data_IF_173377541008
#
_entry.id   IF_173377541008
#
_cell.length_a   1.000
_cell.length_b   1.000
_cell.length_c   1.000
_cell.angle_alpha   90.00
_cell.angle_beta   90.00
_cell.angle_gamma   90.00
#
_symmetry.space_group_name_H-M   'P 1'
#
loop_
_entity.id
_entity.type
_entity.pdbx_description
1 polymer ?
#
# COMPACT_ATOMS: atom_id res chain seq x y z
N UNK A 1 50.71 50.46 23.21
CA UNK A 1 51.74 49.25 23.96
C UNK A 1 50.93 48.01 24.39
N UNK A 2 49.91 48.41 25.57
CA UNK A 2 49.34 47.23 26.21
C UNK A 2 48.78 46.32 24.79
N UNK A 3 47.75 47.14 24.02
CA UNK A 3 46.67 46.16 23.22
C UNK A 3 47.72 45.56 22.13
N UNK A 4 48.63 45.60 21.78
CA UNK A 4 49.56 45.02 21.23
C UNK A 4 50.12 43.87 21.89
N UNK A 5 50.60 43.48 22.53
CA UNK A 5 50.62 42.88 23.84
C UNK A 5 49.26 41.58 24.15
N UNK A 6 48.27 42.48 24.35
CA UNK A 6 46.75 41.96 24.40
C UNK A 6 46.36 40.83 23.03
N UNK A 7 46.89 41.73 22.11
CA UNK A 7 46.91 41.10 20.68
C UNK A 7 47.80 39.68 20.32
N UNK A 8 48.92 39.83 20.92
CA UNK A 8 49.95 38.64 20.90
C UNK A 8 49.45 37.79 21.49
N UNK A 9 49.22 37.68 22.73
CA UNK A 9 48.38 37.07 24.12
C UNK A 9 46.77 36.11 23.79
N UNK A 10 46.52 37.21 22.75
CA UNK A 10 45.08 35.86 21.94
C UNK A 10 45.72 35.28 20.87
N UNK A 11 46.12 35.92 20.37
CA UNK A 11 46.80 34.87 18.87
C UNK A 11 47.85 33.88 19.64
N UNK A 12 48.20 34.02 20.19
CA UNK A 12 49.09 32.35 21.22
C UNK A 12 48.10 31.81 21.72
N UNK A 13 46.73 32.49 22.35
CA UNK A 13 46.36 31.55 23.02
C UNK A 13 45.47 30.47 21.58
N UNK A 14 45.19 31.39 20.81
CA UNK A 14 44.08 30.75 19.64
C UNK A 14 45.23 29.35 18.92
N UNK A 15 46.54 30.21 19.10
CA UNK A 15 47.51 28.78 17.97
C UNK A 15 47.83 27.34 18.89
N UNK A 16 47.47 27.75 20.09
CA UNK A 16 47.63 26.81 21.20
C UNK A 16 46.26 26.11 20.53
N UNK A 17 45.28 26.37 20.94
CA UNK A 17 44.06 25.45 20.85
C UNK A 17 44.15 24.84 19.39
N UNK A 18 44.40 25.39 18.31
CA UNK A 18 44.75 24.77 16.87
C UNK A 18 45.48 23.68 17.44
N UNK A 19 46.50 24.00 17.98
CA UNK A 19 48.01 22.50 17.57
C UNK A 19 47.09 21.71 18.64
N UNK A 20 46.62 21.88 19.60
CA UNK A 20 45.93 20.85 20.59
C UNK A 20 44.56 20.25 19.60
N UNK A 21 43.89 21.10 18.62
CA UNK A 21 43.30 20.02 18.14
C UNK A 21 44.06 19.48 17.03
N UNK A 22 45.18 19.89 16.05
CA UNK A 22 46.15 18.87 15.29
C UNK A 22 46.08 18.06 16.22
N UNK A 23 47.09 18.19 17.20
CA UNK A 23 47.82 17.18 17.76
C UNK A 23 46.90 16.05 18.13
N UNK A 24 45.88 16.18 18.88
CA UNK A 24 43.97 15.36 18.80
C UNK A 24 44.15 14.40 17.49
N UNK A 25 44.64 15.46 16.88
CA UNK A 25 43.87 14.36 15.41
C UNK A 25 45.06 13.75 14.78
N UNK A 26 46.41 14.16 15.21
CA UNK A 26 47.33 12.89 14.88
C UNK A 26 47.59 11.82 15.99
N UNK A 27 47.56 12.23 17.25
CA UNK A 27 47.75 11.19 18.19
C UNK A 27 46.16 9.92 18.26
N UNK A 28 44.87 10.83 18.06
CA UNK A 28 43.51 9.74 18.06
C UNK A 28 42.92 9.72 16.88
N UNK A 29 43.46 9.95 15.70
CA UNK A 29 42.95 9.13 14.21
C UNK A 29 42.13 10.74 14.11
N UNK A 30 41.74 10.70 12.36
CA UNK A 30 40.27 11.25 12.43
C UNK A 30 39.05 10.31 13.35
N UNK A 31 38.11 11.05 13.64
CA UNK A 31 37.01 10.19 14.15
C UNK A 31 36.38 9.96 13.40
N UNK A 32 36.71 8.63 12.76
CA UNK A 32 36.24 7.70 11.31
C UNK A 32 34.83 8.35 11.41
N UNK A 33 34.28 9.01 10.39
CA UNK A 33 32.86 9.29 9.54
C UNK A 33 32.66 7.89 9.21
N UNK A 34 33.18 7.38 9.07
CA UNK A 34 32.78 5.73 8.71
C UNK A 34 32.54 4.72 9.62
N UNK A 35 32.53 5.34 11.09
CA UNK A 35 31.76 4.51 12.26
C UNK A 35 30.58 5.12 12.43
N UNK A 36 29.83 6.10 11.76
CA UNK A 36 28.50 6.39 11.81
C UNK A 36 27.98 5.09 11.27
N UNK A 37 28.40 4.17 10.23
CA UNK A 37 27.58 3.56 9.15
C UNK A 37 28.43 2.24 9.49
N UNK A 38 29.13 1.96 9.80
CA UNK A 38 29.91 0.87 10.66
C UNK A 38 30.11 0.37 11.69
N UNK A 39 28.86 1.01 12.96
CA UNK A 39 28.79 0.16 14.08
C UNK A 39 27.85 -1.23 13.63
N UNK A 40 28.15 -2.22 13.79
CA UNK A 40 27.73 -3.45 13.75
C UNK A 40 26.45 -2.82 14.27
N UNK A 41 25.32 -2.75 13.37
CA UNK A 41 23.43 -2.44 13.86
C UNK A 41 23.71 -3.89 14.95
N UNK A 42 23.73 -3.45 16.47
CA UNK A 42 23.19 -5.22 17.06
C UNK A 42 21.89 -5.07 16.84
N UNK A 43 21.82 -6.58 16.14
CA UNK A 43 20.77 -6.61 16.08
C UNK A 43 20.65 -7.63 16.98
N UNK A 44 19.46 -7.30 18.01
CA UNK A 44 18.90 -7.65 19.37
C UNK A 44 18.00 -8.58 18.33
N UNK A 45 18.37 -9.81 18.40
CA UNK A 45 17.71 -10.83 17.76
C UNK A 45 16.48 -11.45 18.75
N UNK A 46 15.52 -10.66 18.56
CA UNK A 46 14.32 -10.68 18.33
C UNK A 46 13.95 -12.43 18.48
N UNK A 47 14.05 -13.33 19.16
CA UNK A 47 13.61 -14.04 19.09
C UNK A 47 14.09 -15.58 17.26
N UNK A 48 14.44 -16.49 18.05
CA UNK A 48 15.24 -17.71 17.81
C UNK A 48 14.28 -18.46 17.10
N UNK A 49 12.63 -18.02 16.89
CA UNK A 49 11.28 -19.29 17.03
C UNK A 49 11.21 -18.92 15.60
N UNK A 50 11.19 -17.73 14.79
CA UNK A 50 11.02 -17.67 13.39
C UNK A 50 11.97 -17.73 12.63
N UNK A 51 11.66 -18.94 11.51
CA UNK A 51 12.45 -18.73 10.56
C UNK A 51 12.66 -17.80 9.83
N UNK A 52 14.07 -17.60 9.02
CA UNK A 52 14.29 -16.43 8.52
C UNK A 52 13.97 -16.50 7.28
N UNK A 53 13.65 -17.45 6.81
CA UNK A 53 12.44 -17.63 5.22
C UNK A 53 11.15 -15.93 5.27
N UNK A 54 10.54 -15.75 6.37
CA UNK A 54 9.70 -15.11 6.65
C UNK A 54 10.01 -13.71 7.32
N UNK A 55 11.27 -13.45 7.25
CA UNK A 55 12.11 -12.02 7.46
C UNK A 55 12.34 -11.57 6.28
N UNK A 56 12.50 -12.41 5.39
CA UNK A 56 12.86 -11.69 3.91
C UNK A 56 12.12 -10.82 3.10
N UNK A 57 12.60 -9.58 2.55
CA UNK A 57 12.03 -8.69 1.69
C UNK A 57 11.94 -9.75 0.14
N UNK A 58 10.40 -10.12 0.39
CA UNK A 58 9.94 -10.91 -1.00
C UNK A 58 8.91 -9.78 -1.76
N UNK A 59 9.17 -9.60 -2.47
CA UNK A 59 8.45 -8.78 -3.38
C UNK A 59 7.95 -10.07 -4.67
N UNK A 60 6.07 -9.72 -3.87
CA UNK A 60 4.91 -10.40 -4.04
C UNK A 60 5.15 -9.96 -5.84
N UNK A 61 3.81 -11.08 -6.52
CA UNK A 61 3.25 -10.67 -7.53
C UNK A 61 2.55 -9.55 -7.60
N UNK A 62 2.12 -8.87 -8.24
CA UNK A 62 1.48 -7.67 -9.10
C UNK A 62 0.22 -8.37 -9.07
N UNK A 63 -0.82 -7.41 -8.68
CA UNK A 63 -1.99 -7.83 -7.86
C UNK A 63 -3.17 -7.70 -9.80
N UNK A 64 -4.38 -8.44 -9.92
CA UNK A 64 -4.76 -8.33 -10.94
C UNK A 64 -5.72 -7.01 -10.80
N UNK A 65 -5.38 -6.36 -12.00
CA UNK A 65 -6.36 -4.95 -11.94
C UNK A 65 -7.75 -5.24 -12.70
N UNK A 66 -8.84 -5.59 -12.33
CA UNK A 66 -10.07 -6.12 -12.62
C UNK A 66 -10.54 -4.81 -13.58
N UNK A 67 -10.43 -4.48 -14.46
CA UNK A 67 -11.04 -3.06 -15.09
C UNK A 67 -12.41 -2.82 -14.59
N UNK A 68 -13.16 -2.07 -14.24
CA UNK A 68 -15.10 -1.94 -13.99
C UNK A 68 -15.47 -2.42 -15.72
N UNK A 69 -16.05 -3.64 -15.71
CA UNK A 69 -16.81 -4.10 -16.91
C UNK A 69 -17.76 -3.33 -17.10
N UNK A 70 -17.79 -2.48 -18.28
CA UNK A 70 -18.95 -2.40 -19.05
C UNK A 70 -19.78 -2.74 -19.79
N UNK A 71 -20.69 -3.52 -19.52
CA UNK A 71 -22.25 -4.06 -20.44
C UNK A 71 -22.76 -3.22 -21.05
N UNK A 72 -23.57 -4.14 -21.75
CA UNK A 72 -24.73 -3.31 -22.77
C UNK A 72 -26.13 -3.42 -22.21
N UNK A 73 -27.23 -3.01 -21.84
CA UNK A 73 -28.16 -3.20 -21.48
C UNK A 73 -28.97 -4.04 -22.30
N UNK A 74 -28.56 -3.27 -23.48
CA UNK A 74 -29.63 -4.05 -25.38
C UNK A 74 -28.89 -5.26 -25.45
N UNK A 75 -28.22 -5.62 -25.39
CA UNK A 75 -27.79 -6.50 -25.67
C UNK A 75 -27.93 -7.80 -24.64
N UNK A 76 -28.02 -7.32 -23.45
CA UNK A 76 -28.71 -8.13 -22.20
C UNK A 76 -30.26 -8.38 -21.89
N UNK A 77 -30.83 -7.92 -22.86
CA UNK A 77 -32.54 -7.66 -22.84
C UNK A 77 -32.23 -8.37 -23.77
N UNK A 78 -31.63 -8.98 -25.16
CA UNK A 78 -32.17 -9.92 -26.34
C UNK A 78 -31.36 -10.91 -25.97
N UNK A 79 -30.51 -11.28 -24.93
CA UNK A 79 -30.21 -12.63 -24.41
C UNK A 79 -30.96 -12.91 -23.56
N UNK A 80 -31.26 -12.12 -22.64
CA UNK A 80 -32.45 -12.90 -21.80
C UNK A 80 -33.75 -13.11 -22.20
N UNK A 81 -33.97 -12.44 -23.57
CA UNK A 81 -35.28 -13.00 -24.48
C UNK A 81 -34.98 -14.14 -24.92
N UNK A 82 -33.87 -14.28 -25.55
CA UNK A 82 -33.58 -15.22 -26.00
C UNK A 82 -33.85 -17.01 -25.35
N UNK A 83 -32.98 -16.85 -24.26
CA UNK A 83 -33.14 -17.39 -23.24
C UNK A 83 -34.55 -18.08 -23.18
N UNK A 84 -35.02 -16.97 -22.35
CA UNK A 84 -36.50 -17.06 -21.60
C UNK A 84 -38.21 -17.14 -22.69
N UNK A 85 -37.88 -16.57 -23.42
CA UNK A 85 -38.74 -16.71 -24.50
C UNK A 85 -40.15 -15.18 -24.32
N UNK A 86 -39.37 -14.40 -23.36
CA UNK A 86 -40.03 -13.69 -23.65
C UNK A 86 -39.26 -12.57 -22.60
N UNK A 87 -39.73 -10.71 -23.42
CA UNK A 87 -38.72 -10.02 -22.98
C UNK A 87 -38.95 -9.32 -21.23
N UNK A 88 -37.48 -8.90 -20.80
CA UNK A 88 -37.33 -8.52 -19.65
C UNK A 88 -38.06 -7.16 -19.30
N UNK A 89 -39.26 -6.87 -18.78
CA UNK A 89 -40.08 -5.78 -18.45
C UNK A 89 -39.33 -4.83 -17.39
N UNK A 90 -39.77 -3.46 -17.76
CA UNK A 90 -39.31 -2.43 -16.55
C UNK A 90 -40.24 -3.01 -15.28
N UNK A 91 -39.60 -1.93 -14.52
CA UNK A 91 -39.83 -2.49 -13.32
C UNK A 91 -41.25 -1.63 -13.13
N UNK A 92 -42.43 -2.63 -12.79
CA UNK A 92 -43.81 -1.54 -11.99
C UNK A 92 -43.50 -1.28 -10.37
N UNK A 93 -43.68 0.13 -10.57
CA UNK A 93 -43.85 0.22 -8.98
C UNK A 93 -44.77 0.67 -8.39
N UNK A 94 -45.03 0.41 -6.80
CA UNK A 94 -46.16 0.32 -6.24
C UNK A 94 -46.60 2.54 -5.91
N UNK A 95 -47.67 2.52 -5.96
CA UNK A 95 -48.02 4.18 -5.96
C UNK A 95 -47.66 5.22 -4.41
N UNK A 96 -47.41 3.98 -3.58
CA UNK A 96 -46.67 4.75 -2.49
C UNK A 96 -45.31 4.53 -2.48
N UNK A 97 -44.45 4.06 -3.76
CA UNK A 97 -42.88 3.95 -3.84
C UNK A 97 -42.51 5.34 -4.26
N UNK A 98 -41.18 5.67 -3.36
CA UNK A 98 -40.74 6.84 -4.15
C UNK A 98 -39.57 6.40 -5.35
N UNK A 99 -40.11 7.69 -6.36
CA UNK A 99 -39.24 7.40 -7.68
C UNK A 99 -37.46 7.37 -7.84
N UNK A 100 -37.60 6.64 -8.66
CA UNK A 100 -35.76 6.81 -9.00
C UNK A 100 -35.74 7.94 -9.77
N UNK A 101 -35.14 8.55 -9.47
CA UNK A 101 -34.93 9.72 -10.42
C UNK A 101 -34.46 9.28 -11.95
N UNK A 102 -34.57 10.34 -12.88
CA UNK A 102 -34.45 10.54 -14.83
C UNK A 102 -33.45 10.13 -14.81
N UNK A 103 -32.13 10.44 -14.04
CA UNK A 103 -30.93 11.10 -14.64
C UNK A 103 -29.95 9.75 -14.11
N UNK A 104 -30.59 8.82 -13.27
CA UNK A 104 -30.00 7.67 -12.92
C UNK A 104 -29.48 6.46 -13.96
N UNK A 105 -28.45 6.08 -14.48
CA UNK A 105 -29.00 5.24 -14.99
C UNK A 105 -27.73 3.50 -14.38
N UNK A 106 -27.47 2.79 -14.73
CA UNK A 106 -26.94 1.21 -13.98
C UNK A 106 -25.38 1.91 -14.62
N UNK A 107 -24.72 2.38 -13.87
CA UNK A 107 -22.82 2.40 -14.05
C UNK A 107 -22.57 1.04 -14.98
N UNK A 108 -22.51 -0.08 -14.23
CA UNK A 108 -22.34 -1.30 -15.17
C UNK A 108 -23.12 -1.47 -16.69
N UNK A 109 -23.88 -1.59 -16.58
CA UNK A 109 -24.83 -2.17 -17.90
C UNK A 109 -25.23 -0.79 -19.30
N UNK A 110 -25.33 0.47 -18.05
CA UNK A 110 -25.98 1.85 -18.87
C UNK A 110 -27.72 1.62 -18.96
N UNK A 111 -28.45 0.52 -18.45
CA UNK A 111 -29.95 0.55 -18.26
C UNK A 111 -29.96 1.75 -17.37
N UNK A 112 -30.95 2.34 -18.05
CA UNK A 112 -31.93 3.51 -17.72
C UNK A 112 -32.56 3.22 -16.19
N UNK A 113 -33.23 4.12 -15.62
CA UNK A 113 -33.97 4.47 -14.28
C UNK A 113 -35.29 3.88 -14.03
N UNK A 114 -35.77 3.45 -15.22
CA UNK A 114 -37.21 2.60 -14.96
C UNK A 114 -36.52 1.39 -15.24
N UNK A 115 -35.11 0.65 -15.30
CA UNK A 115 -35.06 -0.49 -14.65
C UNK A 115 -34.28 -1.19 -13.37
N UNK A 116 -34.66 -0.04 -12.70
CA UNK A 116 -33.59 0.29 -11.65
C UNK A 116 -34.22 0.58 -9.82
N UNK A 117 -34.11 -0.56 -9.05
CA UNK A 117 -34.49 -0.54 -7.84
C UNK A 117 -34.19 0.47 -7.17
N UNK A 118 -34.88 0.76 -5.81
CA UNK A 118 -34.26 1.55 -4.82
C UNK A 118 -33.68 -0.10 -3.70
N UNK A 119 -32.49 0.25 -3.05
CA UNK A 119 -32.44 -1.06 -2.42
C UNK A 119 -32.70 -1.00 -1.14
N UNK A 120 -32.84 0.18 -0.34
CA UNK A 120 -33.13 0.01 0.81
C UNK A 120 -34.13 0.94 1.60
N UNK A 121 -35.08 1.03 0.80
CA UNK A 121 -36.61 1.48 1.37
C UNK A 121 -36.99 2.63 2.06
N UNK A 122 -36.35 3.38 3.07
CA UNK A 122 -36.40 4.62 3.94
C UNK A 122 -35.02 5.15 3.90
N UNK A 123 -34.77 4.97 3.99
CA UNK A 123 -32.81 5.68 4.65
C UNK A 123 -32.22 6.62 3.76
N UNK A 124 -31.53 7.91 4.38
CA UNK A 124 -30.90 9.08 3.51
C UNK A 124 -29.70 8.17 3.14
N UNK A 125 -29.31 6.94 2.90
CA UNK A 125 -28.25 5.87 1.71
C UNK A 125 -28.89 5.49 0.82
N UNK A 126 -28.83 5.83 -0.30
CA UNK A 126 -29.82 5.40 -1.66
C UNK A 126 -28.91 4.66 -2.18
N UNK A 127 -28.78 3.34 -1.95
CA UNK A 127 -28.32 2.51 -2.36
C UNK A 127 -29.24 1.78 -3.56
N UNK A 128 -29.09 1.08 -5.04
CA UNK A 128 -29.70 1.07 -6.10
C UNK A 128 -29.64 -0.42 -6.13
N UNK A 129 -30.49 -0.92 -7.12
CA UNK A 129 -30.22 -2.33 -7.67
C UNK A 129 -30.89 -2.16 -9.07
N UNK A 130 -29.69 -2.69 -9.93
CA UNK A 130 -29.98 -2.85 -11.54
C UNK A 130 -31.11 -4.25 -11.62
N UNK A 131 -32.05 -4.28 -12.34
CA UNK A 131 -33.47 -5.52 -12.60
C UNK A 131 -32.02 -6.29 -13.72
N UNK A 132 -31.43 -5.48 -14.54
CA UNK A 132 -30.87 -6.26 -15.97
C UNK A 132 -30.05 -6.65 -15.57
N UNK A 133 -28.62 -6.45 -14.78
CA UNK A 133 -27.09 -6.82 -14.46
C UNK A 133 -27.18 -7.15 -13.23
N UNK A 134 -27.89 -7.41 -12.24
CA UNK A 134 -28.02 -7.00 -10.81
C UNK A 134 -27.19 -6.44 -10.35
N UNK A 135 -26.50 -5.54 -10.88
CA UNK A 135 -25.16 -4.48 -10.14
C UNK A 135 -26.03 -3.68 -8.85
N UNK A 136 -25.32 -3.40 -7.86
CA UNK A 136 -25.42 -2.32 -6.94
C UNK A 136 -24.90 -1.70 -6.45
N UNK A 137 -25.37 -0.20 -6.76
CA UNK A 137 -25.01 0.99 -6.69
C UNK A 137 -25.20 2.16 -5.83
N UNK A 138 -24.44 3.10 -5.34
CA UNK A 138 -24.72 3.87 -4.52
C UNK A 138 -24.92 5.73 -5.25
N UNK A 139 -24.93 6.62 -4.53
CA UNK A 139 -24.92 8.07 -5.46
C UNK A 139 -23.38 8.39 -5.29
N UNK A 140 -22.80 7.76 -4.51
CA UNK A 140 -21.15 8.11 -4.99
C UNK A 140 -20.68 7.10 -6.07
N UNK A 141 -19.86 7.69 -7.03
CA UNK A 141 -19.24 7.37 -8.14
C UNK A 141 -18.09 6.37 -7.14
N UNK A 142 -17.74 6.19 -6.07
CA UNK A 142 -16.80 4.69 -5.52
C UNK A 142 -16.91 3.93 -6.52
N UNK A 143 -17.72 3.25 -7.36
CA UNK A 143 -18.13 1.91 -7.96
C UNK A 143 -17.66 2.27 -9.42
N UNK A 144 -17.13 3.61 -10.13
CA UNK A 144 -17.01 3.65 -11.36
C UNK A 144 -15.14 4.11 -10.71
N UNK A 145 -14.66 4.57 -9.75
CA UNK A 145 -13.06 3.97 -9.16
C UNK A 145 -12.65 3.11 -8.83
N UNK A 146 -13.54 1.79 -8.37
CA UNK A 146 -12.96 0.91 -7.40
C UNK A 146 -12.56 -0.31 -9.22
N UNK A 147 -11.34 0.07 -9.96
CA UNK A 147 -10.39 -0.95 -10.38
C UNK A 147 -10.29 -1.65 -9.16
N UNK A 148 -11.00 -2.81 -8.89
CA UNK A 148 -10.92 -4.06 -8.24
C UNK A 148 -9.52 -4.88 -8.25
N UNK A 149 -8.68 -4.28 -7.42
CA UNK A 149 -7.23 -5.07 -6.80
C UNK A 149 -7.93 -6.49 -6.90
N UNK A 150 -7.44 -7.40 -7.23
CA UNK A 150 -7.83 -8.75 -7.29
C UNK A 150 -6.43 -10.16 -6.69
N UNK A 151 -6.36 -11.07 -5.91
CA UNK A 151 -5.22 -11.21 -5.62
C UNK A 151 -5.32 -12.30 -6.50
N UNK A 152 -3.65 -12.71 -7.32
CA UNK A 152 -3.44 -12.95 -7.89
C UNK A 152 -3.37 -14.55 -8.29
N UNK A 153 -3.73 -15.00 -6.67
CA UNK A 153 -3.67 -16.49 -6.48
C UNK A 153 -4.91 -16.95 -6.23
N UNK A 154 -5.94 -16.16 -6.38
CA UNK A 154 -7.06 -16.92 -5.82
C UNK A 154 -8.56 -16.00 -6.38
N UNK A 155 -8.17 -14.97 -7.32
CA UNK A 155 -8.67 -13.97 -8.26
C UNK A 155 -9.83 -13.32 -6.86
N UNK A 156 -10.08 -13.71 -6.13
CA UNK A 156 -10.63 -12.46 -5.09
C UNK A 156 -10.56 -10.99 -4.79
N UNK A 157 -11.57 -10.03 -4.77
CA UNK A 157 -10.92 -9.02 -4.12
C UNK A 157 -10.06 -8.57 -2.83
N UNK A 158 -9.49 -7.82 -3.23
CA UNK A 158 -8.56 -7.72 -2.10
C UNK A 158 -8.86 -6.70 -0.72
N UNK A 159 -8.71 -6.79 0.48
CA UNK A 159 -9.41 -6.10 1.06
C UNK A 159 -8.67 -4.71 1.69
N UNK A 160 -8.78 -3.39 1.52
CA UNK A 160 -8.19 -2.61 2.23
C UNK A 160 -7.73 -2.74 3.94
N UNK A 161 -6.89 -3.00 4.28
CA UNK A 161 -6.93 -3.17 5.68
C UNK A 161 -5.95 -1.77 6.75
N UNK A 162 -5.51 -1.39 5.86
CA UNK A 162 -4.85 -0.37 6.78
C UNK A 162 -4.40 0.78 5.48
N UNK A 163 -4.24 2.26 5.82
CA UNK A 163 -3.91 3.51 5.25
C UNK A 163 -2.79 3.83 6.03
N UNK A 164 -1.85 4.26 5.41
CA UNK A 164 -0.32 5.21 5.72
C UNK A 164 -0.43 6.65 4.92
N UNK A 165 0.31 7.24 5.29
CA UNK A 165 0.86 8.53 4.47
C UNK A 165 1.07 8.21 3.13
N UNK A 166 1.87 7.25 2.89
CA UNK A 166 2.68 7.28 1.74
C UNK A 166 1.90 6.25 0.83
N UNK A 167 1.11 4.89 1.50
CA UNK A 167 0.64 4.08 0.59
C UNK A 167 -0.52 3.77 1.74
N UNK A 168 -1.31 2.86 0.65
CA UNK A 168 -2.13 1.81 1.30
C UNK A 168 -1.97 0.16 1.36
N UNK A 169 -2.76 -0.53 2.43
CA UNK A 169 -1.94 -1.81 2.55
C UNK A 169 -3.33 -2.75 2.12
N UNK A 170 -3.38 -3.26 1.19
CA UNK A 170 -4.10 -4.35 0.94
C UNK A 170 -3.91 -5.73 1.04
N UNK A 171 -5.00 -6.12 1.75
CA UNK A 171 -4.85 -8.39 2.19
C UNK A 171 -5.52 -9.11 1.79
N UNK A 172 -5.23 -10.07 1.21
CA UNK A 172 -6.49 -11.32 0.66
C UNK A 172 -6.61 -12.12 2.24
N UNK A 173 -8.22 -12.00 2.01
CA UNK A 173 -8.63 -12.28 3.37
C UNK A 173 -9.46 -13.75 3.35
N UNK A 174 -9.21 -14.24 1.69
CA UNK A 174 -9.35 -15.61 1.73
C UNK A 174 -9.24 -17.00 2.52
N UNK A 175 -8.85 -17.71 3.70
CA UNK A 175 -8.75 -18.35 3.76
C UNK A 175 -8.64 -20.23 3.14
N UNK A 176 -9.16 -19.85 1.78
CA UNK A 176 -9.23 -21.17 0.89
C UNK A 176 -8.02 -20.73 0.07
N UNK A 177 -7.11 -19.33 0.02
CA UNK A 177 -6.19 -19.17 -1.19
C UNK A 177 -5.28 -19.86 -0.97
N UNK A 178 -4.96 -20.38 -2.41
CA UNK A 178 -3.60 -21.15 -2.59
C UNK A 178 -2.23 -20.59 -1.80
N UNK A 179 -2.06 -19.28 -2.08
CA UNK A 179 -1.31 -18.55 -1.44
C UNK A 179 -0.83 -18.41 -0.08
N UNK A 180 -2.15 -18.67 0.77
CA UNK A 180 -2.18 -18.79 1.82
C UNK A 180 -2.11 -19.87 3.02
N UNK A 181 -2.52 -21.39 2.02
CA UNK A 181 -2.37 -22.37 2.63
C UNK A 181 -1.16 -23.42 2.25
N UNK A 182 -0.68 -22.74 1.21
CA UNK A 182 0.75 -23.14 0.79
C UNK A 182 1.89 -22.62 1.92
N UNK A 183 1.72 -21.38 2.17
CA UNK A 183 2.24 -20.95 3.47
C UNK A 183 2.11 -21.24 5.02
N UNK A 184 0.71 -21.82 4.75
CA UNK A 184 0.65 -22.42 6.34
C UNK A 184 0.52 -23.87 6.64
N UNK A 185 1.07 -24.43 5.14
CA UNK A 185 1.99 -25.93 5.37
C UNK A 185 3.23 -25.84 5.53
N UNK A 186 3.71 -24.69 5.51
CA UNK A 186 5.08 -24.77 5.73
C UNK A 186 5.80 -24.26 6.79
N UNK A 187 4.82 -23.81 7.90
CA UNK A 187 5.31 -23.63 9.13
C UNK A 187 5.63 -25.00 9.79
N UNK A 188 6.22 -25.29 10.60
CA UNK A 188 7.15 -26.11 11.10
C UNK A 188 6.38 -26.24 12.82
N UNK A 189 5.82 -27.05 13.33
CA UNK A 189 5.11 -27.47 14.74
C UNK A 189 5.27 -26.09 15.34
N UNK A 190 6.50 -25.89 15.47
CA UNK A 190 6.61 -24.34 16.52
C UNK A 190 6.10 -23.29 16.33
N UNK A 191 6.32 -22.59 14.77
CA UNK A 191 5.65 -21.83 13.88
C UNK A 191 4.55 -21.71 14.36
N UNK A 192 3.84 -22.92 13.94
CA UNK A 192 2.51 -23.10 13.94
C UNK A 192 1.71 -22.68 15.11
N UNK A 193 2.35 -23.14 16.47
CA UNK A 193 1.91 -22.75 17.85
C UNK A 193 2.35 -21.17 18.33
N UNK A 194 3.52 -20.62 17.35
CA UNK A 194 3.67 -19.72 17.58
C UNK A 194 2.41 -18.94 16.79
N UNK A 195 2.42 -18.79 16.19
CA UNK A 195 1.25 -18.41 14.78
C UNK A 195 -0.12 -17.97 15.60
N UNK A 196 -0.79 -19.51 16.34
CA UNK A 196 -1.46 -19.36 17.00
C UNK A 196 -1.92 -18.23 18.35
N UNK A 197 -0.53 -17.93 18.89
CA UNK A 197 -0.57 -16.78 19.44
C UNK A 197 -0.58 -15.40 19.56
N UNK A 198 0.59 -15.36 17.73
CA UNK A 198 0.99 -14.49 17.69
C UNK A 198 0.97 -14.19 16.31
N UNK A 199 -0.27 -14.10 15.43
CA UNK A 199 -0.47 -14.19 13.87
C UNK A 199 -0.03 -13.10 13.35
N UNK A 200 0.19 -11.86 14.25
CA UNK A 200 0.46 -10.81 13.05
C UNK A 200 2.84 -11.07 12.63
N UNK A 201 2.80 -11.86 13.03
CA UNK A 201 4.30 -12.27 13.18
C UNK A 201 5.02 -12.56 11.46
N UNK A 202 3.62 -13.73 11.19
CA UNK A 202 3.95 -14.45 10.06
C UNK A 202 3.03 -13.73 8.92
N UNK A 203 4.03 -13.47 7.83
CA UNK A 203 3.15 -13.33 6.39
C UNK A 203 3.04 -14.43 5.21
N UNK A 204 2.02 -15.31 5.84
CA UNK A 204 0.59 -16.33 5.40
C UNK A 204 -0.34 -15.54 4.14
N UNK A 205 -0.62 -14.24 4.23
CA UNK A 205 -1.73 -14.06 3.77
C UNK A 205 -1.01 -13.18 2.11
N UNK A 206 -1.70 -13.02 1.06
CA UNK A 206 -1.02 -12.24 0.14
C UNK A 206 -1.43 -10.93 0.40
N UNK A 207 -0.30 -9.58 0.23
CA UNK A 207 -0.46 -8.26 0.63
C UNK A 207 0.35 -7.69 -0.20
N UNK A 208 -0.80 -6.57 -0.88
CA UNK A 208 -0.69 -6.11 -1.59
C UNK A 208 -0.11 -4.02 -1.26
N UNK A 209 0.89 -3.43 -1.35
CA UNK A 209 0.93 -1.78 -0.95
C UNK A 209 0.70 -1.37 -2.32
N UNK A 210 -0.12 -0.29 -2.19
CA UNK A 210 -0.57 0.97 -3.24
C UNK A 210 -0.13 1.74 -2.54
N UNK A 211 0.97 2.63 -3.46
CA UNK A 211 1.80 3.66 -3.33
C UNK A 211 0.83 5.30 -3.76
N UNK A 212 0.77 5.77 -3.28
CA UNK A 212 0.10 7.25 -3.34
C UNK A 212 1.04 8.09 -2.78
N UNK A 213 2.07 8.35 -3.20
CA UNK A 213 3.18 9.29 -3.34
C UNK A 213 3.01 9.60 -4.97
N UNK A 214 2.73 11.36 -4.45
CA UNK A 214 3.08 12.05 -5.83
C UNK A 214 4.88 12.36 -5.53
N UNK A 215 5.20 11.95 -6.63
CA UNK A 215 6.90 12.26 -6.67
C UNK A 215 6.77 13.89 -7.26
N UNK A 216 7.38 14.61 -6.92
CA UNK A 216 7.84 15.94 -6.96
C UNK A 216 9.22 15.25 -8.01
N UNK A 217 8.77 15.62 -9.33
CA UNK A 217 10.01 15.63 -9.96
C UNK A 217 11.30 16.50 -9.24
N UNK A 218 12.47 15.49 -8.71
CA UNK A 218 13.70 15.86 -8.65
C UNK A 218 13.95 17.23 -9.71
N UNK A 219 14.07 18.18 -8.78
CA UNK A 219 14.67 19.80 -9.24
C UNK A 219 15.93 19.35 -9.70
N UNK A 220 16.28 20.04 -11.11
CA UNK A 220 17.30 19.81 -11.95
C UNK A 220 18.86 20.52 -11.15
N UNK A 221 18.11 21.95 -10.52
CA UNK A 221 18.66 22.62 -9.87
C UNK A 221 18.60 22.20 -8.26
N UNK A 222 18.87 21.35 -7.74
CA UNK A 222 19.14 20.69 -6.10
C UNK A 222 20.69 21.27 -6.16
N UNK A 223 21.22 22.02 -5.04
CA UNK A 223 21.81 22.41 -4.91
C UNK A 223 22.88 21.32 -4.52
N UNK A 224 22.19 20.13 -3.88
CA UNK A 224 23.14 18.73 -3.60
C UNK A 224 22.79 17.71 -4.76
N UNK A 225 23.56 17.45 -5.04
CA UNK A 225 23.75 16.52 -6.24
C UNK A 225 23.67 14.79 -5.26
N UNK A 226 22.63 14.38 -6.10
CA UNK A 226 22.75 12.65 -4.93
C UNK A 226 24.08 11.91 -6.33
N UNK A 227 24.79 11.01 -5.23
CA UNK A 227 25.56 10.34 -5.77
C UNK A 227 25.22 9.11 -6.58
N UNK A 228 23.70 9.17 -6.23
CA UNK A 228 22.75 8.35 -6.96
C UNK A 228 22.22 8.50 -8.10
N UNK A 229 22.52 8.08 -9.44
CA UNK A 229 21.54 7.92 -10.56
C UNK A 229 19.59 7.33 -10.91
N UNK A 230 19.08 8.04 -9.89
CA UNK A 230 17.69 6.88 -9.63
C UNK A 230 17.26 6.34 -11.07
N UNK A 231 17.32 7.30 -12.40
CA UNK A 231 16.99 7.09 -13.94
C UNK A 231 16.84 6.05 -14.06
N UNK A 232 18.35 5.59 -13.37
CA UNK A 232 19.19 4.30 -13.93
C UNK A 232 18.82 3.24 -13.48
N UNK A 233 17.82 2.69 -12.25
CA UNK A 233 17.30 1.96 -11.89
C UNK A 233 16.74 0.72 -12.96
N UNK A 234 17.23 -0.22 -12.88
CA UNK A 234 16.93 -1.57 -13.55
C UNK A 234 15.33 -1.87 -13.14
N UNK A 235 14.72 -1.63 -11.85
CA UNK A 235 14.05 -1.87 -11.31
C UNK A 235 12.88 -1.29 -11.65
N UNK A 236 11.16 -1.89 -11.22
CA UNK A 236 10.59 -1.06 -11.10
C UNK A 236 9.93 -0.10 -10.51
N UNK A 237 9.31 1.11 -10.21
CA UNK A 237 9.24 1.92 -9.27
C UNK A 237 8.75 1.51 -8.59
N UNK A 238 7.71 0.48 -8.04
CA UNK A 238 7.12 -0.58 -7.43
C UNK A 238 7.94 -0.86 -6.64
N UNK A 239 8.92 -2.18 -6.97
CA UNK A 239 10.25 -2.45 -6.02
C UNK A 239 11.16 -1.26 -5.59
N UNK A 240 10.76 -0.14 -5.94
CA UNK A 240 12.03 1.00 -5.27
C UNK A 240 11.00 0.98 -4.01
N UNK A 241 9.64 1.51 -4.52
CA UNK A 241 8.80 2.08 -3.44
C UNK A 241 8.81 0.93 -2.27
N UNK A 242 9.32 -0.07 -2.62
CA UNK A 242 8.79 -1.30 -1.74
C UNK A 242 10.14 -1.24 -0.88
N UNK A 243 11.21 -1.16 -1.20
CA UNK A 243 13.09 -1.15 -0.70
C UNK A 243 12.68 0.21 0.13
N UNK A 244 12.12 1.22 -0.06
CA UNK A 244 12.53 2.97 0.37
C UNK A 244 11.60 2.50 1.81
N UNK A 245 10.08 2.13 1.55
CA UNK A 245 9.54 1.49 2.99
C UNK A 245 10.19 0.58 3.96
N UNK A 246 10.52 -0.10 3.24
CA UNK A 246 10.93 -1.27 4.13
C UNK A 246 12.46 -0.94 4.89
N UNK A 247 13.27 0.26 4.04
CA UNK A 247 14.57 1.38 4.42
C UNK A 247 14.57 2.17 5.50
N UNK A 248 13.25 2.44 5.06
CA UNK A 248 13.02 3.63 6.04
C UNK A 248 12.40 3.65 7.27
N UNK A 249 12.20 2.48 7.51
CA UNK A 249 12.08 1.92 8.76
C UNK A 249 13.26 1.66 10.20
N UNK A 250 13.94 2.48 9.90
CA UNK A 250 15.38 2.07 11.06
C UNK A 250 14.66 2.35 12.31
N UNK A 251 13.72 3.18 12.24
CA UNK A 251 12.96 2.30 13.69
C UNK A 251 11.79 1.63 13.52
N UNK A 252 12.73 0.72 14.09
CA UNK A 252 12.09 -0.69 15.68
C UNK A 252 11.50 -1.82 14.56
N UNK A 253 11.68 -3.23 14.86
CA UNK A 253 11.40 -4.35 14.64
C UNK A 253 9.73 -4.14 15.10
N UNK A 254 8.78 -3.55 14.97
CA UNK A 254 7.86 -2.93 15.47
C UNK A 254 6.67 -2.95 14.43
N UNK A 255 7.63 -2.67 12.97
CA UNK A 255 6.70 -2.62 11.67
C UNK A 255 6.79 -3.98 11.36
N UNK A 256 7.14 -4.99 11.94
CA UNK A 256 6.97 -6.56 11.71
C UNK A 256 5.87 -6.79 12.64
N UNK A 257 5.53 -6.48 13.77
CA UNK A 257 4.50 -6.84 14.56
C UNK A 257 3.24 -6.24 14.12
N UNK A 258 2.82 -5.87 13.14
CA UNK A 258 1.43 -5.24 13.02
C UNK A 258 1.27 -5.57 11.76
N UNK A 259 0.99 -7.25 11.21
CA UNK A 259 0.48 -7.96 10.00
C UNK A 259 -1.23 -7.73 10.16
#
# INVERSE_FOLDING_TARGET
MLNIILSFCLTIQIQYTIIRYLLTWIFFGKPSFDKFYEEPVKYYYYDDAISKQYQKLQVDAMPLIDPFEKLDYTKLLKEYLAKHGKPLKPISRRKNSLPVPDNISCPRCNAPHYYIYRNNGKAKNTQYRCKVCNFIFGNKTDYLKNIALRCPHCKRVLEKIKKRKNFNLFKCKNPQCSFYLSNLKNLSPTERKLYAKEPGRFKLHYIYRDFVINFRHLSKESPVMPDVDLSKIHSSPYVLGLVLITSTSSLMATLFTSW
#
